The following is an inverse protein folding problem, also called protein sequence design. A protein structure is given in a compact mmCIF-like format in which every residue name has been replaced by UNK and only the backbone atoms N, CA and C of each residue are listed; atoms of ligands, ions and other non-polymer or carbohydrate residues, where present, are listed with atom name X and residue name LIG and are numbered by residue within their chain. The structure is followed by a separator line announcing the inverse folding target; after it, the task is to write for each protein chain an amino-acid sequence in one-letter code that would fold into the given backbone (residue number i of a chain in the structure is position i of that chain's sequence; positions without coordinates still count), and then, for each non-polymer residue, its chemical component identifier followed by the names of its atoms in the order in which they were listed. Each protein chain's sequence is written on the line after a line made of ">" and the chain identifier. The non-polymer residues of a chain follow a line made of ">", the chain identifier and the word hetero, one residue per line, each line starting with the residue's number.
data_IF_210935807512
#
_entry.id   IF_210935807512
#
_cell.length_a   1.000
_cell.length_b   1.000
_cell.length_c   1.000
_cell.angle_alpha   90.00
_cell.angle_beta   90.00
_cell.angle_gamma   90.00
#
_symmetry.space_group_name_H-M   'P 1'
#
loop_
_entity.id
_entity.type
_entity.pdbx_description
1 polymer ?
#
# COMPACT_ATOMS: atom_id res chain seq x y z
N UNK A 1 -26.41 -54.86 -5.49
CA UNK A 1 -25.11 -53.51 -5.72
C UNK A 1 -25.43 -52.65 -4.05
N UNK A 2 -24.26 -53.48 -3.32
CA UNK A 2 -24.07 -52.65 -1.46
C UNK A 2 -23.63 -51.69 -1.76
N UNK A 3 -24.25 -50.36 -1.57
CA UNK A 3 -24.02 -48.76 -1.25
C UNK A 3 -23.34 -49.06 0.40
N UNK A 4 -21.68 -49.26 0.24
CA UNK A 4 -20.99 -49.23 1.39
C UNK A 4 -21.71 -47.36 1.45
N UNK A 5 -21.80 -47.30 2.52
CA UNK A 5 -22.26 -46.12 3.73
C UNK A 5 -21.25 -45.68 4.44
N UNK A 6 -20.52 -43.76 4.14
CA UNK A 6 -19.74 -43.78 4.78
C UNK A 6 -20.16 -43.56 6.41
N UNK A 7 -19.06 -44.09 7.80
CA UNK A 7 -19.86 -44.15 8.74
C UNK A 7 -19.83 -42.96 9.54
N UNK A 8 -20.40 -42.18 10.53
CA UNK A 8 -20.65 -41.25 11.00
C UNK A 8 -19.40 -40.62 12.23
N UNK A 9 -18.88 -41.89 12.52
CA UNK A 9 -17.38 -41.98 12.97
C UNK A 9 -16.25 -41.38 12.48
N UNK A 10 -16.26 -41.98 10.98
CA UNK A 10 -15.45 -41.72 10.25
C UNK A 10 -15.16 -40.15 9.84
N UNK A 11 -16.83 -39.73 9.37
CA UNK A 11 -16.81 -37.95 9.26
C UNK A 11 -16.60 -37.23 10.83
N UNK A 12 -16.55 -38.18 11.69
CA UNK A 12 -16.39 -37.10 13.36
C UNK A 12 -15.13 -36.79 13.43
N UNK A 13 -14.18 -38.06 13.23
CA UNK A 13 -12.55 -37.58 13.13
C UNK A 13 -12.13 -36.69 12.45
N UNK A 14 -12.23 -36.61 11.06
CA UNK A 14 -12.27 -36.10 9.89
C UNK A 14 -12.62 -34.46 10.44
N UNK A 15 -13.19 -33.96 10.61
CA UNK A 15 -13.56 -33.18 11.35
C UNK A 15 -13.01 -32.40 12.16
N UNK A 16 -12.87 -33.50 13.80
CA UNK A 16 -11.98 -32.74 14.98
C UNK A 16 -10.32 -33.09 13.98
N UNK A 17 -9.66 -33.86 13.57
CA UNK A 17 -8.38 -33.10 13.02
C UNK A 17 -8.48 -32.13 12.32
N UNK A 18 -9.43 -31.59 11.06
CA UNK A 18 -9.23 -30.31 10.40
C UNK A 18 -9.42 -29.16 11.71
N UNK A 19 -10.60 -29.36 12.44
CA UNK A 19 -10.24 -28.90 13.83
C UNK A 19 -9.42 -27.93 14.30
N UNK A 20 -8.47 -29.30 14.54
CA UNK A 20 -7.33 -29.10 15.37
C UNK A 20 -6.03 -28.16 14.38
N UNK A 21 -6.51 -28.66 12.95
CA UNK A 21 -5.41 -27.83 12.19
C UNK A 21 -5.73 -26.15 11.55
N UNK A 22 -6.98 -26.13 11.51
CA UNK A 22 -7.47 -24.87 11.22
C UNK A 22 -7.37 -23.85 12.28
N UNK A 23 -7.33 -24.59 14.19
CA UNK A 23 -7.04 -23.40 14.82
C UNK A 23 -5.57 -22.92 15.08
N UNK A 24 -4.90 -23.67 14.21
CA UNK A 24 -3.45 -23.34 14.15
C UNK A 24 -2.65 -22.47 12.94
N UNK A 25 -3.40 -23.30 12.33
CA UNK A 25 -3.46 -22.34 10.53
C UNK A 25 -4.05 -21.01 10.46
N UNK A 26 -5.24 -20.72 10.78
CA UNK A 26 -5.92 -19.70 10.33
C UNK A 26 -5.11 -18.47 11.34
N UNK A 27 -4.57 -18.22 12.68
CA UNK A 27 -4.13 -17.49 13.15
C UNK A 27 -2.67 -16.98 12.38
N UNK A 28 -1.52 -17.75 12.13
CA UNK A 28 -0.67 -17.16 11.36
C UNK A 28 -0.89 -17.37 10.22
N UNK A 29 -2.16 -17.82 9.52
CA UNK A 29 -2.36 -17.30 7.77
C UNK A 29 -3.13 -15.51 7.92
N UNK A 30 -3.72 -15.10 9.09
CA UNK A 30 -3.62 -13.13 9.11
C UNK A 30 -2.39 -12.59 9.40
N UNK A 31 -2.01 -13.09 10.18
CA UNK A 31 -0.90 -12.15 10.22
C UNK A 31 0.39 -12.67 8.91
N UNK A 32 0.67 -13.59 8.24
CA UNK A 32 1.17 -13.29 7.01
C UNK A 32 0.02 -12.38 5.76
N UNK A 33 -0.80 -12.75 5.78
CA UNK A 33 -1.84 -11.80 5.04
C UNK A 33 -1.62 -10.23 5.55
N UNK A 34 -1.63 -9.36 6.68
CA UNK A 34 -0.99 -7.97 7.30
C UNK A 34 0.23 -8.08 6.89
N UNK A 35 1.06 -8.88 7.24
CA UNK A 35 2.50 -8.30 5.92
C UNK A 35 2.71 -8.32 5.18
N UNK A 36 1.82 -9.22 4.01
CA UNK A 36 1.60 -9.31 2.76
C UNK A 36 1.30 -7.47 2.33
N UNK A 37 0.19 -7.44 3.72
CA UNK A 37 -0.40 -5.61 2.86
C UNK A 37 0.46 -4.74 3.01
N UNK A 38 0.94 -4.55 4.26
CA UNK A 38 2.20 -3.62 4.71
C UNK A 38 3.69 -4.02 3.48
N UNK A 39 3.81 -5.24 2.84
CA UNK A 39 4.67 -4.88 2.11
C UNK A 39 4.24 -4.52 1.02
N UNK A 40 2.87 -4.71 0.51
CA UNK A 40 2.44 -3.86 -0.53
C UNK A 40 2.20 -2.48 -0.64
N UNK A 41 1.84 -1.91 0.95
CA UNK A 41 1.89 -0.17 1.05
C UNK A 41 3.16 0.07 0.47
N UNK A 42 4.40 -0.15 1.10
CA UNK A 42 5.64 0.00 0.87
C UNK A 42 5.87 -0.16 -0.14
N UNK A 43 5.59 -0.88 -1.15
CA UNK A 43 5.87 -1.18 -2.59
C UNK A 43 4.84 0.27 -3.09
N UNK A 44 3.80 0.30 -2.78
CA UNK A 44 2.96 1.68 -3.25
C UNK A 44 3.91 3.14 -3.18
N UNK A 45 4.73 2.62 -1.89
CA UNK A 45 5.41 4.11 -1.64
C UNK A 45 6.21 4.29 -2.62
N UNK A 46 7.29 3.24 -2.94
CA UNK A 46 8.45 3.65 -3.98
C UNK A 46 7.64 3.41 -5.24
N UNK A 47 6.61 3.60 -5.71
CA UNK A 47 6.03 3.83 -7.17
C UNK A 47 5.55 5.07 -6.96
N UNK A 48 5.16 5.69 -6.14
CA UNK A 48 5.29 7.32 -5.77
C UNK A 48 6.31 7.92 -5.99
N UNK A 49 7.17 7.47 -5.03
CA UNK A 49 8.45 7.69 -4.96
C UNK A 49 9.22 7.89 -6.53
N UNK A 50 8.93 7.14 -7.46
CA UNK A 50 9.52 6.85 -9.53
C UNK A 50 8.52 7.66 -9.52
N UNK A 51 7.57 8.01 -9.62
CA UNK A 51 6.51 9.03 -10.05
C UNK A 51 6.99 10.36 -9.66
N UNK A 52 7.29 10.48 -8.40
CA UNK A 52 7.60 11.85 -8.13
C UNK A 52 9.18 12.58 -9.04
N UNK A 53 10.09 11.31 -8.90
CA UNK A 53 11.52 11.54 -9.73
C UNK A 53 11.13 11.69 -11.23
N UNK A 54 10.13 11.27 -11.42
CA UNK A 54 9.55 11.61 -13.17
C UNK A 54 9.28 12.14 -13.53
N UNK A 55 8.32 12.73 -12.23
CA UNK A 55 7.50 14.56 -12.41
C UNK A 55 8.91 15.34 -12.64
N UNK A 56 9.64 15.16 -11.74
CA UNK A 56 10.91 16.59 -11.81
C UNK A 56 11.65 16.37 -12.68
N UNK A 57 12.03 15.27 -13.19
CA UNK A 57 12.52 14.96 -14.32
C UNK A 57 12.03 15.92 -15.96
N UNK A 58 11.03 16.42 -15.63
CA UNK A 58 10.08 16.90 -16.65
C UNK A 58 9.67 17.79 -16.17
N UNK A 59 9.84 18.41 -15.15
CA UNK A 59 9.58 19.68 -14.78
C UNK A 59 10.91 20.82 -13.95
N UNK A 60 12.15 20.56 -15.17
CA UNK A 60 13.28 20.97 -14.56
C UNK A 60 14.03 20.55 -13.73
N UNK A 61 13.67 19.34 -12.74
CA UNK A 61 14.73 19.41 -11.63
C UNK A 61 13.44 19.83 -10.28
N UNK A 62 12.45 20.34 -10.68
CA UNK A 62 11.18 20.61 -9.59
C UNK A 62 10.15 19.41 -9.36
N UNK A 63 10.42 18.98 -7.69
CA UNK A 63 9.03 18.43 -7.36
C UNK A 63 7.55 19.20 -7.50
N UNK A 64 7.04 18.00 -8.06
CA UNK A 64 5.56 18.49 -7.44
C UNK A 64 5.72 18.59 -6.01
N UNK A 65 4.52 19.94 -5.42
CA UNK A 65 4.18 20.36 -4.12
C UNK A 65 2.84 19.59 -4.13
N UNK A 66 1.35 18.88 -4.78
CA UNK A 66 0.89 17.90 -4.71
C UNK A 66 0.25 17.64 -5.76
N UNK A 67 -0.95 16.66 -6.06
CA UNK A 67 -1.35 16.48 -7.09
C UNK A 67 -2.03 17.20 -8.74
N UNK A 68 -1.69 18.67 -8.37
CA UNK A 68 -2.54 19.42 -9.22
C UNK A 68 -0.83 20.14 -10.02
N UNK A 69 -0.02 19.95 -9.52
CA UNK A 69 1.37 20.49 -9.91
C UNK A 69 1.48 20.25 -11.06
N UNK A 70 1.31 20.63 -12.11
CA UNK A 70 1.91 20.26 -13.51
C UNK A 70 3.21 20.87 -14.59
N UNK A 71 3.83 19.71 -15.27
CA UNK A 71 4.70 19.77 -15.93
C UNK A 71 4.65 20.71 -16.97
N UNK A 72 5.20 21.52 -17.62
CA UNK A 72 5.72 22.32 -18.55
C UNK A 72 5.13 21.72 -20.16
N UNK A 73 4.60 20.65 -19.83
CA UNK A 73 4.03 20.19 -21.20
C UNK A 73 2.50 19.68 -21.21
N UNK A 74 2.11 20.07 -19.78
CA UNK A 74 1.02 20.14 -19.14
C UNK A 74 0.30 18.82 -18.70
N UNK A 75 0.92 17.79 -18.19
CA UNK A 75 0.92 16.82 -17.65
C UNK A 75 0.86 16.91 -16.05
N UNK A 76 -0.36 16.81 -15.26
CA UNK A 76 -0.84 16.90 -13.67
C UNK A 76 0.29 15.96 -12.94
N UNK A 77 0.90 15.90 -11.89
CA UNK A 77 1.01 15.09 -11.03
C UNK A 77 0.57 13.64 -10.56
N UNK A 78 -0.66 14.16 -10.38
CA UNK A 78 -2.22 12.99 -9.96
C UNK A 78 -2.14 12.43 -11.24
N UNK A 79 -2.35 12.86 -12.59
CA UNK A 79 -2.64 12.26 -13.74
C UNK A 79 -1.77 10.81 -13.82
N UNK A 80 -0.38 11.12 -13.45
CA UNK A 80 0.84 10.83 -13.73
C UNK A 80 0.71 9.25 -12.56
N UNK A 81 0.27 9.64 -11.40
CA UNK A 81 0.01 8.73 -10.69
C UNK A 81 -1.25 7.97 -10.50
N UNK A 82 -1.93 7.97 -11.26
CA UNK A 82 -3.31 7.68 -11.37
C UNK A 82 -3.07 6.13 -12.32
N UNK A 83 -2.41 7.24 -13.25
CA UNK A 83 -1.73 6.14 -15.11
C UNK A 83 -1.08 4.63 -14.03
N UNK A 84 -0.84 4.52 -12.72
CA UNK A 84 -0.18 3.90 -11.97
C UNK A 84 -0.81 2.91 -11.75
N UNK A 85 -2.58 2.82 -11.03
CA UNK A 85 -3.40 2.19 -10.74
C UNK A 85 -3.34 1.29 -9.03
N UNK A 86 -2.51 2.22 -8.48
CA UNK A 86 -2.53 2.31 -6.93
C UNK A 86 -3.59 1.70 -6.35
N UNK A 87 -3.41 0.32 -5.31
CA UNK A 87 -4.84 -0.02 -4.76
C UNK A 87 -4.13 0.23 -3.38
N UNK A 88 -4.87 0.54 -2.64
CA UNK A 88 -5.42 0.02 -1.39
C UNK A 88 -5.58 -0.85 -0.23
N UNK A 89 -4.20 -1.51 -0.13
CA UNK A 89 -4.21 -3.24 0.00
C UNK A 89 -5.15 -3.60 2.02
N UNK A 90 -5.58 -2.52 2.26
CA UNK A 90 -5.99 -2.63 4.01
C UNK A 90 -7.36 -2.10 3.66
N UNK A 91 -8.33 -1.23 2.68
CA UNK A 91 -9.53 -0.95 3.11
C UNK A 91 -9.76 -0.52 1.39
N UNK A 92 -10.82 -1.08 0.79
CA UNK A 92 -11.27 -0.38 -0.16
C UNK A 92 -11.53 0.89 -0.76
N UNK A 93 -10.85 1.91 -1.47
CA UNK A 93 -11.66 3.47 -1.43
C UNK A 93 -9.90 3.94 -2.33
N UNK A 94 -9.79 5.07 -1.55
CA UNK A 94 -8.67 6.27 -1.61
C UNK A 94 -7.54 5.85 -1.53
N UNK A 95 -6.13 5.56 -2.66
CA UNK A 95 -5.16 5.11 -1.93
C UNK A 95 -4.02 5.91 -2.20
N UNK A 96 -4.51 7.39 -2.75
CA UNK A 96 -3.56 8.76 -2.28
C UNK A 96 -3.89 9.57 -1.81
N UNK A 97 -3.09 10.42 -1.19
CA UNK A 97 -3.80 11.81 -0.16
C UNK A 97 -2.51 12.67 -0.76
N UNK A 98 -2.77 13.90 -1.53
CA UNK A 98 -1.84 14.94 -1.62
C UNK A 98 -1.82 15.98 -0.40
N UNK A 99 -1.02 16.10 0.60
CA UNK A 99 -1.64 17.08 1.69
C UNK A 99 -0.26 16.73 2.73
N UNK A 100 0.00 17.67 3.29
CA UNK A 100 1.34 17.82 4.61
C UNK A 100 0.78 17.11 5.68
N UNK A 101 -0.39 17.10 5.52
CA UNK A 101 -1.07 16.15 7.28
C UNK A 101 -1.70 14.87 6.60
N UNK A 102 -1.44 13.52 6.98
CA UNK A 102 -1.54 12.82 7.11
C UNK A 102 -2.87 12.40 7.44
N UNK A 103 -3.29 11.60 6.50
CA UNK A 103 -5.18 11.21 7.12
C UNK A 103 -4.72 9.53 7.94
N UNK A 104 -5.12 9.75 9.24
CA UNK A 104 -4.41 8.11 9.59
C UNK A 104 -5.37 7.07 9.16
N UNK A 105 -5.92 7.03 8.04
CA UNK A 105 -6.74 5.84 7.31
C UNK A 105 -5.24 4.84 7.21
N UNK A 106 -5.56 3.59 7.42
CA UNK A 106 -4.86 2.30 7.24
C UNK A 106 -4.69 2.45 5.56
N UNK A 107 -3.08 1.82 5.21
CA UNK A 107 -3.38 2.47 3.41
C UNK A 107 -3.67 3.20 2.70
N UNK A 108 -3.44 3.83 2.81
CA UNK A 108 -3.38 5.49 2.37
C UNK A 108 -1.80 5.66 2.00
N UNK A 109 -1.15 6.21 1.37
CA UNK A 109 -0.19 6.24 0.87
C UNK A 109 -0.25 8.43 0.75
N UNK A 110 0.74 9.15 1.19
CA UNK A 110 0.20 10.33 1.15
C UNK A 110 1.58 11.09 0.80
N UNK A 111 1.17 11.82 -0.14
CA UNK A 111 2.74 12.68 -0.46
C UNK A 111 2.78 14.01 -0.37
N UNK A 112 3.70 14.77 0.18
CA UNK A 112 4.01 15.77 0.75
C UNK A 112 5.10 16.03 -0.30
N UNK A 113 4.75 17.16 -1.05
CA UNK A 113 5.94 17.37 -2.31
C UNK A 113 6.36 19.14 -1.71
N UNK A 114 7.66 19.42 -2.28
CA UNK A 114 8.03 21.19 -2.28
C UNK A 114 9.13 20.79 -3.13
N UNK A 115 9.34 22.54 -3.66
CA UNK A 115 10.00 22.46 -4.80
C UNK A 115 11.90 21.74 -4.76
N UNK A 116 12.38 21.28 -3.34
CA UNK A 116 13.43 21.19 -3.52
C UNK A 116 13.27 18.92 -2.60
N UNK A 117 12.47 18.91 -2.59
CA UNK A 117 12.19 17.20 -1.88
C UNK A 117 10.58 16.83 -1.95
N UNK A 118 10.05 16.00 -0.77
CA UNK A 118 9.23 15.69 -0.35
C UNK A 118 9.29 14.48 0.41
N UNK A 119 8.15 14.12 1.00
CA UNK A 119 7.74 13.30 2.18
C UNK A 119 6.78 12.29 1.64
N UNK A 120 7.05 11.20 1.74
CA UNK A 120 6.01 10.34 1.18
C UNK A 120 5.65 9.54 2.65
N UNK A 121 4.61 9.13 3.09
CA UNK A 121 4.27 8.26 3.87
C UNK A 121 2.92 7.68 3.81
N UNK A 122 3.32 6.47 4.06
CA UNK A 122 2.69 4.81 4.34
C UNK A 122 1.82 4.67 5.93
N UNK A 123 0.66 5.10 5.22
CA UNK A 123 0.00 4.42 6.66
C UNK A 123 -0.07 2.85 6.95
N UNK A 124 0.05 2.30 7.71
CA UNK A 124 0.52 0.84 7.86
C UNK A 124 -0.89 0.59 8.93
N UNK A 125 -1.21 -0.77 9.16
CA UNK A 125 -2.27 -1.37 9.89
C UNK A 125 -2.69 -0.75 11.13
N UNK A 126 -0.88 -0.79 12.15
CA UNK A 126 -0.50 -0.17 13.38
C UNK A 126 0.50 1.02 13.42
N UNK A 127 1.20 0.96 12.05
CA UNK A 127 2.44 1.77 12.51
C UNK A 127 2.79 2.72 11.09
N UNK A 128 3.22 3.54 11.25
CA UNK A 128 3.47 4.79 10.41
C UNK A 128 4.55 4.86 9.58
N UNK A 129 5.00 4.47 7.88
CA UNK A 129 6.38 4.33 7.54
C UNK A 129 6.17 5.54 6.81
N UNK A 130 7.49 6.50 7.18
CA UNK A 130 8.21 7.39 6.37
C UNK A 130 9.15 7.47 5.32
N UNK A 131 9.44 7.88 4.30
CA UNK A 131 10.40 8.29 3.17
C UNK A 131 10.29 9.32 2.98
N UNK A 132 11.21 10.44 3.41
CA UNK A 132 11.41 11.40 3.07
C UNK A 132 13.33 11.89 2.36
N UNK A 133 12.79 12.74 1.39
CA UNK A 133 14.22 12.77 0.36
C UNK A 133 14.43 14.48 0.50
N UNK A 134 15.44 14.98 1.74
CA UNK A 134 15.93 16.47 1.62
C UNK A 134 16.98 16.49 0.99
N UNK A 135 16.94 17.44 0.24
CA UNK A 135 17.85 17.88 -0.04
C UNK A 135 19.22 18.06 0.39
N UNK A 136 20.25 17.99 -0.17
CA UNK A 136 21.34 18.23 0.11
C UNK A 136 22.40 19.17 -0.01
N UNK A 137 21.29 20.62 -0.16
CA UNK A 137 22.50 21.93 0.07
C UNK A 137 21.64 22.38 1.72
N UNK A 138 22.51 21.89 2.56
CA UNK A 138 22.61 22.86 3.57
C UNK A 138 23.08 24.04 3.58
N UNK A 139 22.07 24.92 3.50
CA UNK A 139 22.95 26.33 3.53
C UNK A 139 23.53 26.82 4.88
#
# INVERSE_FOLDING_TARGET
>A
MSRKGFTLIELMIVVVIIGILAAIAIPNFMSMQDRAKESAIKANMHTVQLTAEDFSTRNDGVYAEDGSSTTPSGTLFSALIDAVNLKNPLTPGSVIEYSATHTATPGIVTYDGAFSGYTIVGEGKTDILTLTLSPGISL
#
